data_IF_445470476832
#
_entry.id   IF_445470476832
#
_cell.length_a   1.000
_cell.length_b   1.000
_cell.length_c   1.000
_cell.angle_alpha   90.00
_cell.angle_beta   90.00
_cell.angle_gamma   90.00
#
_symmetry.space_group_name_H-M   'P 1'
#
loop_
_entity.id
_entity.type
_entity.pdbx_description
1 polymer ?
#
# COMPACT_ATOMS: atom_id res chain seq x y z
N UNK A 1 31.19 -50.91 35.73
CA UNK A 1 29.57 -51.10 35.14
C UNK A 1 29.49 -49.27 34.93
N UNK A 2 29.54 -48.75 33.98
CA UNK A 2 29.24 -47.28 34.05
C UNK A 2 28.33 -46.58 32.96
N UNK A 3 27.05 -46.30 33.38
CA UNK A 3 26.08 -46.25 32.67
C UNK A 3 26.00 -44.57 31.84
N UNK A 4 26.84 -44.58 30.56
CA UNK A 4 26.31 -43.31 30.36
C UNK A 4 24.85 -42.41 29.94
N UNK A 5 24.23 -41.87 30.31
CA UNK A 5 23.21 -41.24 30.31
C UNK A 5 23.41 -40.33 28.96
N UNK A 6 22.99 -40.81 27.62
CA UNK A 6 23.44 -39.53 26.70
C UNK A 6 21.82 -38.96 26.61
N UNK A 7 21.57 -37.23 27.24
CA UNK A 7 20.66 -36.73 26.89
C UNK A 7 21.01 -36.00 25.70
N UNK A 8 19.76 -36.54 24.92
CA UNK A 8 20.01 -36.23 23.25
C UNK A 8 18.90 -34.39 23.50
N UNK A 9 19.67 -33.94 23.88
CA UNK A 9 19.02 -31.79 23.69
C UNK A 9 18.41 -31.92 22.10
N UNK A 10 17.22 -31.79 21.95
CA UNK A 10 16.68 -31.40 20.94
C UNK A 10 17.00 -29.65 20.54
N UNK A 11 18.35 -29.59 19.61
CA UNK A 11 18.49 -28.58 19.36
C UNK A 11 16.96 -28.03 18.60
N UNK A 12 16.20 -27.66 18.62
CA UNK A 12 15.61 -26.99 18.13
C UNK A 12 16.29 -25.22 17.38
N UNK A 13 16.81 -25.86 16.36
CA UNK A 13 17.44 -24.62 15.18
C UNK A 13 16.45 -23.39 15.09
N UNK A 14 16.02 -22.66 15.49
CA UNK A 14 15.98 -21.41 15.48
C UNK A 14 16.49 -20.69 14.77
N UNK A 15 16.48 -21.14 13.42
CA UNK A 15 17.12 -20.46 12.36
C UNK A 15 16.69 -18.83 12.20
N UNK A 16 17.21 -18.18 13.15
CA UNK A 16 17.24 -16.73 12.61
C UNK A 16 17.45 -16.47 11.34
N UNK A 17 16.21 -16.36 10.33
CA UNK A 17 16.75 -16.17 9.09
C UNK A 17 17.44 -14.83 9.20
N UNK A 18 18.74 -14.92 8.48
CA UNK A 18 19.47 -13.51 7.91
C UNK A 18 18.67 -12.71 7.31
N UNK A 19 19.73 -11.43 8.12
CA UNK A 19 18.36 -10.11 7.80
C UNK A 19 18.26 -9.79 5.70
N UNK A 20 16.86 -10.90 5.76
CA UNK A 20 16.51 -10.81 4.12
C UNK A 20 16.16 -9.38 3.97
N UNK A 21 16.92 -8.79 2.69
CA UNK A 21 16.51 -7.65 2.36
C UNK A 21 14.82 -7.57 1.88
N UNK A 22 14.14 -6.25 2.32
CA UNK A 22 13.06 -6.14 1.66
C UNK A 22 12.63 -6.41 0.42
N UNK A 23 11.97 -7.29 0.59
CA UNK A 23 11.51 -7.60 -1.14
C UNK A 23 11.77 -6.29 -2.15
N UNK A 24 11.79 -6.05 -3.48
CA UNK A 24 11.60 -5.12 -4.70
C UNK A 24 9.93 -5.34 -4.75
N UNK A 25 8.95 -4.07 -4.47
CA UNK A 25 7.42 -4.06 -5.11
C UNK A 25 7.72 -4.31 -6.61
N UNK A 26 7.42 -5.18 -7.48
CA UNK A 26 7.30 -5.03 -8.75
C UNK A 26 6.40 -4.37 -9.95
N UNK A 27 6.81 -3.28 -9.75
CA UNK A 27 6.47 -1.72 -10.66
C UNK A 27 5.47 -2.16 -11.51
N UNK A 28 4.24 -2.16 -11.48
CA UNK A 28 3.57 -2.74 -13.00
C UNK A 28 3.53 -1.75 -13.42
N UNK A 29 4.06 -0.49 -14.01
CA UNK A 29 3.85 0.39 -14.95
C UNK A 29 2.71 1.11 -15.60
N UNK A 30 2.68 1.64 -16.22
CA UNK A 30 1.72 2.20 -17.35
C UNK A 30 0.63 1.59 -17.86
N UNK A 31 0.98 0.62 -18.12
CA UNK A 31 0.43 -0.50 -19.39
C UNK A 31 -0.89 -1.74 -18.29
N UNK A 32 -0.60 -1.17 -17.20
CA UNK A 32 -1.69 -1.82 -15.74
C UNK A 32 -2.65 -0.82 -15.23
N UNK A 33 -3.92 -1.15 -15.55
CA UNK A 33 -4.78 -0.26 -14.92
C UNK A 33 -5.26 -0.57 -13.35
N UNK A 34 -4.87 -0.22 -12.28
CA UNK A 34 -5.41 -0.35 -11.14
C UNK A 34 -6.62 -0.29 -10.87
N UNK A 35 -7.29 -0.52 -9.32
CA UNK A 35 -8.44 0.00 -9.41
C UNK A 35 -8.63 0.65 -7.86
N UNK A 36 -8.89 1.64 -7.26
CA UNK A 36 -9.08 1.88 -5.60
C UNK A 36 -10.54 2.14 -5.25
N UNK A 37 -10.46 0.84 -4.32
CA UNK A 37 -11.97 0.72 -3.61
C UNK A 37 -13.27 1.00 -4.30
N UNK A 38 -13.29 0.09 -5.20
CA UNK A 38 -14.47 -0.32 -6.14
C UNK A 38 -14.73 -0.90 -6.82
N UNK A 39 -15.49 -1.49 -7.58
CA UNK A 39 -15.30 -1.79 -8.88
C UNK A 39 -15.11 -3.70 -9.08
N UNK A 40 -15.46 -4.34 -10.14
CA UNK A 40 -15.52 -5.46 -10.27
C UNK A 40 -13.70 -5.95 -10.62
N UNK A 41 -13.29 -6.90 -9.81
CA UNK A 41 -11.80 -6.47 -10.04
C UNK A 41 -11.21 -7.49 -11.26
N UNK A 42 -12.14 -8.08 -11.88
CA UNK A 42 -11.69 -9.20 -13.28
C UNK A 42 -11.29 -7.84 -14.15
N UNK A 43 -11.79 -6.30 -13.84
CA UNK A 43 -11.39 -5.14 -15.15
C UNK A 43 -10.10 -4.64 -14.72
N UNK A 44 -9.46 -5.03 -13.74
CA UNK A 44 -8.48 -4.15 -13.18
C UNK A 44 -6.99 -5.04 -13.04
N UNK A 45 -5.63 -4.80 -13.40
CA UNK A 45 -4.15 -5.60 -13.00
C UNK A 45 -4.08 -5.87 -11.69
N UNK A 46 -4.37 -4.57 -11.05
CA UNK A 46 -4.37 -5.01 -9.24
C UNK A 46 -4.99 -4.23 -9.12
N UNK A 47 -5.15 -3.93 -7.37
CA UNK A 47 -5.96 -3.21 -6.50
C UNK A 47 -5.33 -2.41 -5.25
N UNK A 48 -5.70 -0.95 -5.07
CA UNK A 48 -5.58 -0.59 -4.12
C UNK A 48 -6.57 -0.97 -3.08
N UNK A 49 -6.21 -1.86 -2.36
CA UNK A 49 -7.30 -2.46 -1.22
C UNK A 49 -7.31 -1.92 0.12
N UNK A 50 -8.57 -1.93 0.46
CA UNK A 50 -8.74 -1.11 1.96
C UNK A 50 -8.84 -1.86 3.04
N UNK A 51 -8.16 -1.85 3.97
CA UNK A 51 -7.93 -2.72 5.02
C UNK A 51 -7.99 -1.94 6.61
N UNK A 52 -9.43 -1.82 7.41
CA UNK A 52 -9.04 -0.79 8.52
C UNK A 52 -8.72 -2.09 9.81
N UNK A 53 -7.92 -2.08 10.41
CA UNK A 53 -7.05 -2.33 11.35
C UNK A 53 -7.35 -1.78 12.84
N UNK A 54 -8.59 -2.59 12.89
CA UNK A 54 -9.19 -1.99 14.89
C UNK A 54 -8.00 -2.75 15.35
N UNK A 55 -8.38 -2.86 16.88
CA UNK A 55 -7.41 -3.45 17.86
C UNK A 55 -8.00 -5.26 17.65
N UNK A 56 -9.07 -5.64 16.89
CA UNK A 56 -8.87 -6.80 17.06
C UNK A 56 -9.21 -7.02 15.10
N UNK A 57 -9.06 -8.65 14.37
CA UNK A 57 -9.14 -8.73 13.39
C UNK A 57 -9.92 -9.59 12.73
N UNK A 58 -11.51 -9.82 13.89
CA UNK A 58 -11.88 -10.98 13.79
C UNK A 58 -12.01 -11.74 12.51
N UNK A 59 -11.85 -11.88 11.53
CA UNK A 59 -12.01 -12.33 9.83
C UNK A 59 -10.28 -12.67 9.64
N UNK A 60 -9.47 -12.51 10.27
CA UNK A 60 -7.79 -12.74 9.85
C UNK A 60 -7.60 -14.18 9.53
N UNK A 61 -7.85 -14.84 10.05
CA UNK A 61 -7.43 -16.24 9.25
C UNK A 61 -8.40 -16.56 7.91
N UNK A 62 -9.79 -16.29 7.92
CA UNK A 62 -10.67 -16.09 6.65
C UNK A 62 -10.15 -15.73 5.55
N UNK A 63 -9.14 -14.24 6.15
CA UNK A 63 -9.01 -13.54 4.62
C UNK A 63 -7.75 -14.03 4.34
N UNK A 64 -6.60 -14.59 5.16
CA UNK A 64 -5.75 -15.07 4.88
C UNK A 64 -5.96 -16.64 3.82
N UNK A 65 -6.74 -17.28 4.47
CA UNK A 65 -6.98 -18.35 3.47
C UNK A 65 -7.59 -17.78 2.51
N UNK A 66 -8.41 -16.91 1.99
CA UNK A 66 -8.92 -16.33 0.32
C UNK A 66 -7.64 -15.66 -0.47
N UNK A 67 -7.16 -15.34 0.60
CA UNK A 67 -5.18 -14.42 -0.03
C UNK A 67 -4.48 -16.06 -1.02
N UNK A 68 -4.46 -16.73 0.38
CA UNK A 68 -4.00 -17.82 -0.76
C UNK A 68 -4.69 -19.17 -1.78
N UNK A 69 -6.12 -18.75 -1.72
CA UNK A 69 -6.66 -19.47 -2.98
C UNK A 69 -6.55 -17.78 -3.99
N UNK A 70 -6.70 -17.25 -3.77
CA UNK A 70 -6.57 -15.97 -4.77
C UNK A 70 -5.40 -16.41 -6.03
N UNK A 71 -5.27 -15.71 -7.22
CA UNK A 71 -4.12 -16.26 -8.38
C UNK A 71 -2.92 -15.02 -7.46
N UNK A 72 -2.60 -15.69 -7.10
CA UNK A 72 -1.18 -14.53 -6.92
C UNK A 72 -0.36 -14.09 -7.48
N UNK A 73 -0.41 -14.44 -9.09
CA UNK A 73 0.25 -13.74 -10.28
C UNK A 73 -0.48 -12.83 -10.58
N UNK A 74 -2.39 -12.54 -11.10
CA UNK A 74 -2.72 -11.67 -10.82
C UNK A 74 -2.70 -10.83 -9.88
N UNK A 75 -1.97 -10.80 -8.31
CA UNK A 75 -2.60 -10.13 -7.60
C UNK A 75 -1.21 -9.25 -6.84
N UNK A 76 -0.03 -9.97 -7.84
CA UNK A 76 0.81 -9.26 -7.37
C UNK A 76 1.80 -7.71 -7.35
N UNK A 77 0.74 -7.15 -7.94
CA UNK A 77 1.11 -5.30 -8.04
C UNK A 77 -0.20 -4.68 -6.90
N UNK A 78 -0.76 -5.80 -6.40
CA UNK A 78 -1.64 -5.09 -4.78
C UNK A 78 -0.75 -4.40 -3.91
N UNK A 79 -1.41 -3.38 -3.65
CA UNK A 79 -1.37 -2.58 -2.40
C UNK A 79 -2.53 -2.15 -1.50
N UNK A 80 -2.20 -2.90 -0.04
CA UNK A 80 -2.83 -2.78 0.74
C UNK A 80 -2.93 -1.75 1.42
N UNK A 81 -3.93 -0.95 2.07
CA UNK A 81 -4.00 0.35 2.52
C UNK A 81 -4.16 -0.44 4.04
N UNK A 82 -3.38 -0.09 5.12
CA UNK A 82 -3.73 -0.33 6.56
C UNK A 82 -4.38 0.56 7.67
N UNK A 83 -5.24 1.06 7.86
CA UNK A 83 -5.72 2.12 8.72
C UNK A 83 -4.84 1.80 10.22
N UNK A 84 -4.17 1.95 10.31
CA UNK A 84 -3.07 1.99 11.83
C UNK A 84 -4.02 2.72 12.74
N UNK A 85 -4.60 3.65 12.58
CA UNK A 85 -4.82 4.57 13.30
C UNK A 85 -3.67 6.09 13.58
N UNK A 86 -3.13 6.02 12.97
CA UNK A 86 -2.38 7.43 12.64
C UNK A 86 -2.81 8.88 11.92
N UNK A 87 -4.04 8.78 11.56
CA UNK A 87 -4.36 9.89 11.45
C UNK A 87 -6.07 9.99 12.62
N UNK A 88 -6.31 9.17 12.92
CA UNK A 88 -6.87 8.78 14.27
C UNK A 88 -6.37 9.69 15.48
N UNK A 89 -4.90 9.86 15.41
CA UNK A 89 -4.21 10.45 16.59
C UNK A 89 -3.40 9.33 17.28
N UNK A 90 -3.17 8.41 17.15
CA UNK A 90 -2.93 6.93 17.66
C UNK A 90 -0.82 7.16 17.50
N UNK A 91 -0.71 6.67 19.04
CA UNK A 91 0.66 6.76 19.09
C UNK A 91 1.69 5.30 18.42
N UNK A 92 3.13 5.59 18.53
CA UNK A 92 3.59 4.22 18.03
C UNK A 92 3.05 2.57 18.45
N UNK A 93 2.91 2.64 20.09
CA UNK A 93 2.91 1.35 20.21
C UNK A 93 1.63 1.01 19.69
N UNK A 94 0.23 1.70 19.86
CA UNK A 94 -0.60 1.55 19.62
C UNK A 94 -1.16 1.19 17.77
N UNK A 95 -0.27 1.83 17.07
CA UNK A 95 -0.05 1.35 16.00
C UNK A 95 0.65 -0.10 15.50
N UNK A 96 1.48 -0.52 16.10
CA UNK A 96 2.69 -1.52 15.97
C UNK A 96 1.79 -2.63 16.37
N UNK A 97 0.98 -2.35 17.60
CA UNK A 97 0.46 -3.72 18.04
C UNK A 97 -0.68 -3.65 16.80
N UNK A 98 -1.13 -3.15 16.20
CA UNK A 98 -2.33 -3.09 15.21
C UNK A 98 -1.38 -3.86 14.20
N UNK A 99 -0.39 -3.35 13.74
CA UNK A 99 0.31 -4.17 12.91
C UNK A 99 0.62 -5.47 13.00
N UNK A 100 0.92 -6.03 14.29
CA UNK A 100 1.55 -6.71 14.70
C UNK A 100 0.41 -7.98 14.72
N UNK A 101 -0.95 -7.90 14.85
CA UNK A 101 -2.38 -8.33 15.00
C UNK A 101 -2.27 -8.56 13.65
N UNK A 102 -2.11 -8.03 12.88
CA UNK A 102 -2.54 -7.99 11.38
C UNK A 102 -1.43 -8.99 10.66
N UNK A 103 -0.21 -8.70 10.45
CA UNK A 103 1.32 -9.43 9.87
C UNK A 103 1.55 -10.43 10.31
N UNK A 104 1.58 -10.47 11.71
CA UNK A 104 1.93 -11.41 12.66
C UNK A 104 1.56 -13.09 11.33
N UNK A 105 2.31 -13.91 11.21
CA UNK A 105 1.91 -14.92 10.61
C UNK A 105 1.24 -15.69 10.86
N UNK A 106 0.20 -16.48 9.99
CA UNK A 106 -0.41 -17.64 10.89
C UNK A 106 -0.17 -18.61 10.51
N UNK A 107 -0.22 -20.07 12.02
CA UNK A 107 0.17 -20.76 11.73
C UNK A 107 0.28 -21.84 10.57
N UNK A 108 -0.98 -22.00 9.79
CA UNK A 108 -0.88 -22.54 8.30
C UNK A 108 -1.15 -21.18 7.46
N UNK A 109 -0.22 -20.55 7.41
CA UNK A 109 -0.26 -19.40 6.77
C UNK A 109 1.22 -18.97 6.29
N UNK A 110 2.27 -19.56 6.79
CA UNK A 110 3.82 -19.12 6.51
C UNK A 110 4.23 -18.46 5.40
N UNK A 111 3.45 -18.23 4.47
CA UNK A 111 3.95 -17.75 3.38
C UNK A 111 3.74 -16.00 3.33
N UNK A 112 4.07 -15.30 4.71
CA UNK A 112 4.40 -13.99 4.36
C UNK A 112 5.69 -14.02 4.91
N UNK A 113 6.76 -13.08 4.04
CA UNK A 113 6.25 -11.97 3.05
C UNK A 113 5.62 -11.83 2.07
N UNK A 114 5.49 -13.03 1.53
CA UNK A 114 5.62 -13.72 -0.64
C UNK A 114 4.04 -13.34 -0.31
N UNK A 115 3.13 -13.40 0.04
CA UNK A 115 1.72 -13.23 -0.24
C UNK A 115 1.29 -11.87 0.23
N UNK A 116 2.17 -10.64 0.57
CA UNK A 116 1.42 -9.34 0.68
C UNK A 116 2.52 -8.56 -0.18
N UNK A 117 2.11 -8.37 -1.46
CA UNK A 117 2.86 -7.49 -2.53
C UNK A 117 3.31 -6.14 -2.06
N UNK A 118 2.54 -5.47 -1.32
CA UNK A 118 2.86 -4.37 -0.60
C UNK A 118 2.04 -3.93 0.61
N UNK A 119 2.43 -2.63 1.17
CA UNK A 119 0.94 -2.20 1.76
C UNK A 119 1.25 -0.51 2.01
N UNK A 120 0.47 0.07 2.36
CA UNK A 120 0.24 1.79 3.12
C UNK A 120 -0.15 1.77 4.02
N UNK A 121 0.66 2.86 5.26
CA UNK A 121 0.34 2.45 6.55
C UNK A 121 -1.18 3.14 6.97
N UNK A 122 -1.34 4.37 5.80
CA UNK A 122 -2.78 5.00 6.06
C UNK A 122 -3.29 5.75 4.58
N UNK A 123 -4.07 6.04 4.28
CA UNK A 123 -4.49 6.87 2.94
C UNK A 123 -4.14 8.48 3.47
N UNK A 124 -3.58 9.50 2.43
CA UNK A 124 -3.87 10.54 2.80
C UNK A 124 -3.40 11.18 3.83
N UNK A 125 -1.80 10.67 3.50
CA UNK A 125 -0.83 10.82 5.10
C UNK A 125 -0.98 12.22 5.41
N UNK A 126 -1.41 12.90 6.74
CA UNK A 126 -1.48 14.01 7.30
C UNK A 126 -0.05 14.41 7.60
N UNK A 127 0.88 15.10 6.79
CA UNK A 127 2.24 15.75 6.59
C UNK A 127 2.81 16.30 8.30
N UNK A 128 1.89 16.10 9.39
CA UNK A 128 2.22 16.51 10.89
C UNK A 128 2.99 15.22 11.76
N UNK A 129 2.28 14.27 10.97
CA UNK A 129 2.58 12.37 11.22
C UNK A 129 3.52 11.70 10.58
N UNK A 130 4.44 12.60 10.13
CA UNK A 130 5.82 12.15 8.89
C UNK A 130 6.39 11.10 9.55
N UNK A 131 6.58 10.98 11.20
CA UNK A 131 7.81 11.33 11.77
C UNK A 131 7.57 9.25 12.29
N UNK A 132 6.29 10.15 12.51
CA UNK A 132 5.56 8.46 13.09
C UNK A 132 5.35 7.42 12.00
N UNK A 133 5.16 7.86 10.75
CA UNK A 133 4.46 7.09 9.56
C UNK A 133 6.00 6.15 9.09
N UNK A 134 7.32 7.02 8.99
CA UNK A 134 8.53 6.81 8.98
C UNK A 134 8.84 5.49 10.02
N UNK A 135 8.81 5.91 10.73
CA UNK A 135 9.10 4.80 11.96
C UNK A 135 8.34 3.48 12.04
N UNK A 136 6.86 3.67 11.91
CA UNK A 136 6.31 2.34 11.28
C UNK A 136 6.80 1.23 10.06
N UNK A 137 7.26 2.34 9.20
CA UNK A 137 7.34 1.87 8.12
C UNK A 137 8.94 1.15 8.23
N UNK A 138 9.84 2.00 8.78
CA UNK A 138 11.25 1.06 9.50
C UNK A 138 11.00 0.09 10.41
N UNK A 139 10.14 -0.46 10.92
CA UNK A 139 9.25 -1.07 11.77
C UNK A 139 9.27 -2.57 10.77
N UNK A 140 7.51 -2.13 10.08
CA UNK A 140 7.58 -3.56 8.78
C UNK A 140 8.68 -3.72 7.86
N UNK A 141 9.53 -2.32 7.51
CA UNK A 141 10.79 -2.92 6.73
C UNK A 141 11.75 -4.00 7.72
N UNK A 142 11.71 -3.84 8.96
CA UNK A 142 12.61 -4.79 9.59
C UNK A 142 12.51 -5.74 10.06
N UNK A 143 10.87 -5.94 10.68
CA UNK A 143 10.49 -7.40 11.31
C UNK A 143 9.96 -8.16 10.49
N UNK A 144 9.36 -7.45 9.22
CA UNK A 144 8.35 -7.95 8.48
C UNK A 144 8.70 -7.88 6.55
N UNK A 145 9.78 -7.50 6.59
CA UNK A 145 9.99 -7.39 5.26
C UNK A 145 8.68 -7.09 4.26
N UNK A 146 7.99 -6.43 4.22
CA UNK A 146 7.22 -6.07 3.25
C UNK A 146 7.30 -4.20 2.79
N UNK A 147 7.30 -4.44 1.33
CA UNK A 147 7.68 -3.06 1.06
C UNK A 147 6.27 -2.34 1.72
N UNK A 148 6.39 -0.74 1.83
CA UNK A 148 6.00 0.14 2.80
C UNK A 148 5.75 1.22 1.40
N UNK A 149 4.49 1.73 1.13
CA UNK A 149 4.16 2.76 0.63
C UNK A 149 3.68 4.02 1.85
N UNK A 150 4.03 5.35 0.82
CA UNK A 150 3.64 6.38 1.45
C UNK A 150 2.45 7.03 0.83
N UNK A 151 1.23 7.01 0.85
CA UNK A 151 0.20 7.26 0.05
C UNK A 151 -0.39 9.15 0.95
N UNK A 152 -0.07 10.27 -0.28
CA UNK A 152 -0.28 11.26 -0.13
C UNK A 152 -1.64 12.22 -0.68
N UNK A 153 -2.47 12.98 -0.37
CA UNK A 153 -3.04 14.34 -0.92
C UNK A 153 -2.47 15.26 -1.63
N UNK A 154 -3.00 15.62 -3.08
CA UNK A 154 -2.61 17.48 -3.14
C UNK A 154 -2.62 18.34 -1.77
N UNK A 155 -2.03 19.04 -1.98
CA UNK A 155 -0.56 19.43 -3.07
C UNK A 155 0.99 18.76 -2.34
N UNK A 156 0.73 17.81 -1.53
CA UNK A 156 2.03 16.67 -0.98
C UNK A 156 2.15 16.26 -2.41
N UNK A 157 3.69 16.94 -2.13
CA UNK A 157 4.95 15.63 -3.05
C UNK A 157 5.37 14.32 -2.15
N UNK A 158 5.78 13.80 -2.74
CA UNK A 158 7.13 12.53 -2.19
C UNK A 158 7.35 13.56 -1.28
N UNK A 159 7.68 12.60 0.27
CA UNK A 159 9.19 13.12 0.96
C UNK A 159 10.23 12.28 1.07
N UNK A 160 11.27 12.61 0.46
CA UNK A 160 12.73 12.34 0.41
C UNK A 160 13.13 11.65 1.60
N UNK A 161 12.99 12.09 2.85
CA UNK A 161 13.19 11.59 4.16
C UNK A 161 12.43 10.82 5.18
N UNK A 162 11.57 10.35 4.57
CA UNK A 162 10.74 8.95 4.40
C UNK A 162 11.39 7.81 3.81
N UNK A 163 11.13 6.80 4.89
CA UNK A 163 11.39 5.02 4.44
C UNK A 163 10.63 4.55 3.62
N UNK A 164 10.14 5.31 2.39
CA UNK A 164 8.82 4.83 1.72
C UNK A 164 9.71 3.81 0.54
N UNK A 165 8.62 2.52 0.24
CA UNK A 165 9.38 1.34 -0.91
C UNK A 165 8.79 2.16 -2.21
N UNK A 166 8.21 2.79 -2.16
CA UNK A 166 7.25 3.67 -3.20
C UNK A 166 5.80 4.73 -2.39
N UNK A 167 5.06 5.36 -3.75
CA UNK A 167 3.95 6.49 -3.51
C UNK A 167 2.92 6.59 -3.81
N UNK A 168 1.99 6.62 -3.33
CA UNK A 168 0.38 7.23 -3.91
C UNK A 168 0.10 8.08 -4.12
N UNK A 169 -0.74 8.68 -4.73
CA UNK A 169 -1.39 10.09 -4.57
C UNK A 169 -2.55 10.57 -5.04
N UNK A 170 -3.49 10.87 -4.82
CA UNK A 170 -4.42 11.49 -4.81
C UNK A 170 -4.64 13.06 -5.96
N UNK A 171 -5.38 12.98 -7.27
CA UNK A 171 -5.15 14.45 -7.67
C UNK A 171 -6.09 14.87 -7.50
N UNK A 172 -6.19 16.23 -7.78
CA UNK A 172 -7.65 16.86 -7.76
C UNK A 172 -7.84 18.17 -8.15
N UNK A 173 -8.40 18.19 -9.40
CA UNK A 173 -8.65 19.45 -10.32
C UNK A 173 -7.49 20.16 -10.98
N UNK A 174 -6.41 19.98 -11.06
CA UNK A 174 -5.01 20.65 -11.42
C UNK A 174 -4.89 21.09 -13.38
N UNK A 175 -4.26 21.69 -13.42
CA UNK A 175 -3.97 21.78 -14.62
C UNK A 175 -3.17 21.14 -15.08
N UNK A 176 -2.98 21.00 -16.74
CA UNK A 176 -2.21 19.75 -17.28
C UNK A 176 -0.56 19.79 -16.51
N UNK A 177 -0.09 21.48 -16.62
CA UNK A 177 1.09 21.91 -16.59
C UNK A 177 1.42 21.85 -14.90
N UNK A 178 0.62 21.75 -14.05
CA UNK A 178 0.67 21.50 -12.77
C UNK A 178 0.98 20.34 -12.16
N UNK A 179 -0.10 19.42 -12.66
CA UNK A 179 0.10 17.48 -12.93
C UNK A 179 1.19 17.44 -13.00
N UNK A 180 1.69 17.38 -14.66
CA UNK A 180 2.86 17.21 -15.00
C UNK A 180 4.48 17.26 -13.79
N UNK A 181 4.10 18.81 -14.14
CA UNK A 181 5.32 19.21 -12.96
C UNK A 181 5.37 18.47 -11.13
N UNK A 182 4.53 17.95 -11.20
CA UNK A 182 4.02 17.04 -9.97
C UNK A 182 4.07 15.42 -9.81
N UNK A 183 3.90 15.14 -11.02
CA UNK A 183 4.38 13.56 -11.32
C UNK A 183 5.66 13.54 -11.31
N UNK A 184 6.13 14.70 -11.92
CA UNK A 184 7.97 14.65 -11.95
C UNK A 184 8.29 14.74 -10.90
N UNK A 185 7.97 14.95 -9.73
CA UNK A 185 8.55 14.90 -8.18
C UNK A 185 8.84 13.34 -7.72
N UNK A 186 7.50 13.05 -8.36
CA UNK A 186 7.42 11.32 -7.67
C UNK A 186 8.41 10.85 -8.44
N UNK A 187 8.04 10.87 -9.65
CA UNK A 187 9.08 10.05 -10.40
C UNK A 187 10.55 10.21 -10.21
N UNK A 188 11.18 11.25 -10.35
CA UNK A 188 12.51 12.03 -9.75
C UNK A 188 12.87 11.34 -8.43
N UNK A 189 12.05 10.53 -7.40
CA UNK A 189 12.47 9.41 -6.88
C UNK A 189 13.26 8.03 -6.86
N UNK A 190 12.92 7.96 -7.96
CA UNK A 190 13.28 6.57 -8.46
C UNK A 190 12.61 5.30 -8.28
N UNK A 191 11.23 5.65 -7.20
CA UNK A 191 10.57 4.86 -6.92
C UNK A 191 9.64 4.40 -7.59
N UNK A 192 8.89 3.15 -7.23
CA UNK A 192 7.71 2.56 -7.50
C UNK A 192 6.31 4.12 -7.07
N UNK A 193 5.65 4.63 -7.96
CA UNK A 193 4.50 5.42 -8.04
C UNK A 193 3.24 5.27 -8.74
N UNK A 194 2.24 5.20 -7.36
CA UNK A 194 0.96 4.82 -8.24
C UNK A 194 0.44 6.20 -8.07
N UNK A 195 -0.82 7.05 -9.64
CA UNK A 195 -1.70 7.66 -9.66
C UNK A 195 -2.86 7.34 -9.18
N UNK A 196 -3.73 7.88 -7.90
CA UNK A 196 -5.23 7.87 -8.03
C UNK A 196 -5.38 9.13 -8.97
N UNK A 197 -5.67 9.01 -10.06
CA UNK A 197 -6.39 9.55 -11.09
C UNK A 197 -7.76 9.87 -10.37
N UNK A 198 -8.36 11.60 -10.49
CA UNK A 198 -9.72 11.59 -10.09
C UNK A 198 -10.11 10.72 -9.07
N UNK A 199 -9.75 11.07 -8.13
CA UNK A 199 -10.55 10.51 -6.69
C UNK A 199 -11.77 11.86 -7.07
N UNK A 200 -12.84 11.13 -7.30
CA UNK A 200 -13.86 11.83 -7.86
C UNK A 200 -15.68 11.38 -7.85
N UNK A 201 -16.07 11.83 -6.98
CA UNK A 201 -17.69 11.50 -6.62
C UNK A 201 -18.56 13.28 -6.92
N UNK A 202 -19.06 12.86 -8.13
CA UNK A 202 -20.04 14.01 -8.55
C UNK A 202 -21.05 14.24 -7.16
N UNK A 203 -21.39 13.60 -6.29
CA UNK A 203 -21.74 13.94 -5.27
C UNK A 203 -21.09 14.02 -4.05
N UNK A 204 -20.00 14.13 -3.62
CA UNK A 204 -18.82 14.89 -2.63
C UNK A 204 -19.04 16.16 -2.57
N UNK A 205 -20.09 16.96 -1.68
CA UNK A 205 -19.54 18.47 -1.74
C UNK A 205 -18.78 19.32 -1.44
N UNK A 206 -17.50 19.04 -1.09
CA UNK A 206 -16.13 19.46 -0.99
C UNK A 206 -15.35 19.47 -2.32
N UNK A 207 -15.96 18.80 -3.17
CA UNK A 207 -14.98 18.17 -4.13
C UNK A 207 -15.66 19.16 -5.14
N UNK A 208 -14.50 18.92 -6.31
CA UNK A 208 -15.08 20.05 -7.77
C UNK A 208 -16.08 18.99 -8.57
N UNK A 209 -17.46 19.72 -8.12
CA UNK A 209 -18.34 18.89 -8.86
C UNK A 209 -18.61 19.18 -10.16
N UNK A 210 -18.51 17.94 -11.05
CA UNK A 210 -18.59 18.13 -12.48
C UNK A 210 -20.10 18.18 -13.10
N UNK A 211 -21.29 18.48 -13.60
CA UNK A 211 -22.50 18.03 -13.86
C UNK A 211 -22.87 16.90 -14.34
N UNK A 212 -21.86 16.32 -15.77
CA UNK A 212 -21.73 15.28 -16.02
C UNK A 212 -20.32 14.18 -15.52
N UNK A 213 -20.55 13.27 -15.39
CA UNK A 213 -18.98 11.89 -16.01
C UNK A 213 -18.56 11.87 -16.77
N UNK A 214 -18.98 12.51 -18.34
CA UNK A 214 -18.67 12.53 -19.71
C UNK A 214 -17.37 14.33 -19.44
N UNK A 215 -18.20 15.45 -18.42
CA UNK A 215 -17.31 16.55 -18.47
C UNK A 215 -15.75 16.46 -17.27
N UNK A 216 -16.19 15.25 -16.30
CA UNK A 216 -15.28 14.97 -15.60
C UNK A 216 -14.59 14.42 -16.37
N UNK A 217 -14.66 13.66 -16.73
CA UNK A 217 -13.85 12.47 -18.07
C UNK A 217 -12.84 13.63 -18.78
N UNK A 218 -13.65 14.13 -19.75
CA UNK A 218 -12.90 15.39 -20.69
C UNK A 218 -12.13 16.63 -19.84
N UNK A 219 -12.31 16.73 -18.59
CA UNK A 219 -11.86 17.81 -18.39
C UNK A 219 -10.61 17.27 -17.66
N UNK A 220 -10.40 15.66 -17.48
CA UNK A 220 -9.33 15.44 -16.63
C UNK A 220 -8.44 14.49 -17.46
N UNK A 221 -9.00 13.99 -18.27
CA UNK A 221 -8.42 12.89 -18.88
C UNK A 221 -6.51 13.03 -19.52
N UNK A 222 -6.16 14.44 -19.39
CA UNK A 222 -4.99 14.58 -19.43
C UNK A 222 -4.09 14.06 -18.27
N UNK A 223 -4.48 13.46 -16.82
CA UNK A 223 -4.05 13.19 -15.98
C UNK A 223 -3.25 11.41 -16.05
N UNK A 224 -3.97 10.84 -16.93
CA UNK A 224 -3.96 9.24 -17.19
C UNK A 224 -2.98 9.40 -18.57
N UNK A 225 -2.76 10.83 -19.73
CA UNK A 225 -1.93 10.50 -20.88
C UNK A 225 -0.62 11.08 -20.08
N UNK A 226 -0.29 11.59 -19.25
CA UNK A 226 0.69 12.43 -18.31
C UNK A 226 1.60 11.67 -17.44
N UNK A 227 0.57 10.58 -16.60
CA UNK A 227 0.68 9.29 -16.20
C UNK A 227 1.70 8.48 -16.72
N UNK A 228 0.86 7.73 -18.39
CA UNK A 228 0.98 7.19 -19.44
C UNK A 228 2.70 7.68 -20.10
N UNK A 229 2.76 9.03 -20.48
CA UNK A 229 4.28 9.29 -20.46
C UNK A 229 5.73 9.72 -19.31
N UNK A 230 4.97 9.20 -18.33
CA UNK A 230 6.19 9.49 -17.37
C UNK A 230 6.51 7.61 -17.25
N UNK A 231 5.56 6.61 -17.52
CA UNK A 231 5.40 5.43 -17.18
C UNK A 231 5.07 5.57 -15.44
N UNK A 232 3.91 5.91 -15.09
CA UNK A 232 3.49 5.99 -13.82
C UNK A 232 2.15 5.16 -13.74
N UNK A 233 1.94 4.54 -12.98
CA UNK A 233 0.55 3.57 -12.74
C UNK A 233 -0.41 3.86 -12.38
N UNK A 234 -1.48 4.25 -12.20
CA UNK A 234 -2.79 4.43 -12.46
C UNK A 234 -3.60 3.58 -11.90
N UNK A 235 -4.55 4.12 -10.38
CA UNK A 235 -5.63 3.56 -10.02
C UNK A 235 -6.93 3.92 -9.66
N UNK A 236 -7.52 4.27 -10.81
CA UNK A 236 -9.00 5.33 -10.50
C UNK A 236 -9.58 4.94 -9.52
N UNK A 237 -10.62 5.66 -8.81
CA UNK A 237 -11.58 5.49 -7.56
C UNK A 237 -12.88 5.56 -8.75
N UNK A 238 -13.31 4.10 -8.04
CA UNK A 238 -14.37 3.84 -8.82
C UNK A 238 -15.88 3.88 -7.76
N UNK A 239 -16.42 4.74 -7.85
CA UNK A 239 -17.75 4.62 -7.33
C UNK A 239 -18.82 4.10 -8.47
N UNK A 240 -19.38 2.98 -8.65
CA UNK A 240 -20.50 2.25 -9.21
C UNK A 240 -21.78 3.05 -8.85
#
# INVERSE_FOLDING_TARGET
>A
MVVAMVCGGLVVTLTARADEPVRPYPDPGYYRMGVYAGGPGEYFDYNLAKMSLGDTFPKKRQWWASLKQSNRAARRHDVYTVYVGVRGGQDFETCRRRLDAWLQPEPDAPTYPELLPAICLEEENVVSRTKLLDRLARYVRGKYKVPVFQWYSDPFGPNPSLTADGWIWDSYGWSPEHFRRHVMRFVATGKPVICVPWASDPHWPQWTQYPTAAELINREWHQFRTCLGFNVSTAPFCVA
#
